data_IF_254844513310
#
_entry.id   IF_254844513310
#
_cell.length_a   1.000
_cell.length_b   1.000
_cell.length_c   1.000
_cell.angle_alpha   90.00
_cell.angle_beta   90.00
_cell.angle_gamma   90.00
#
_symmetry.space_group_name_H-M   'P 1'
#
loop_
_entity.id
_entity.type
_entity.pdbx_description
1 polymer ?
#
# COMPACT_ATOMS: atom_id res chain seq x y z
N UNK A 1 29.81 45.78 -3.39
CA UNK A 1 28.64 45.53 -2.38
C UNK A 1 28.49 44.30 -1.56
N UNK A 2 28.85 45.16 -0.18
CA UNK A 2 29.23 44.45 0.99
C UNK A 2 27.90 43.77 2.18
N UNK A 3 27.77 42.60 2.43
CA UNK A 3 26.51 42.63 2.81
C UNK A 3 26.31 42.97 4.35
N UNK A 4 24.92 43.62 4.66
CA UNK A 4 24.86 44.12 5.85
C UNK A 4 25.06 43.31 6.84
N UNK A 5 26.00 43.54 7.96
CA UNK A 5 26.40 43.05 9.21
C UNK A 5 25.23 42.73 10.56
N UNK A 6 24.57 42.78 9.94
CA UNK A 6 23.02 42.71 11.24
C UNK A 6 21.76 41.95 10.93
N UNK A 7 21.94 41.11 9.70
CA UNK A 7 21.34 40.16 9.86
C UNK A 7 21.32 38.95 11.07
N UNK A 8 20.46 38.66 11.85
CA UNK A 8 20.38 37.65 12.78
C UNK A 8 19.33 36.82 11.82
N UNK A 9 19.11 35.70 11.13
CA UNK A 9 18.21 34.88 10.54
C UNK A 9 17.35 34.57 11.67
N UNK A 10 16.23 33.77 10.47
CA UNK A 10 15.37 33.35 11.93
C UNK A 10 15.62 32.27 12.48
N UNK A 11 15.93 32.12 13.70
CA UNK A 11 16.35 30.67 14.63
C UNK A 11 14.67 30.19 13.34
N UNK A 12 14.83 28.89 13.20
CA UNK A 12 13.91 28.04 12.87
C UNK A 12 13.86 27.43 14.34
N UNK A 13 13.38 27.87 15.42
CA UNK A 13 13.36 27.03 16.97
C UNK A 13 11.90 27.04 17.19
N UNK A 14 10.77 26.04 16.45
CA UNK A 14 9.79 26.13 16.55
C UNK A 14 8.89 24.35 16.03
N UNK A 15 9.91 24.26 15.05
CA UNK A 15 8.87 23.02 13.93
C UNK A 15 8.95 22.09 14.70
N UNK A 16 10.42 21.70 15.88
CA UNK A 16 10.79 20.18 16.08
C UNK A 16 10.08 19.57 17.20
N UNK A 17 9.26 20.61 18.08
CA UNK A 17 8.12 20.10 19.53
C UNK A 17 6.66 19.90 19.36
N UNK A 18 5.79 20.21 18.30
CA UNK A 18 4.57 20.35 17.93
C UNK A 18 3.82 19.33 17.22
N UNK A 19 4.32 18.34 16.89
CA UNK A 19 4.35 17.11 15.71
C UNK A 19 3.94 15.71 16.51
N UNK A 20 5.23 15.68 17.73
CA UNK A 20 5.25 14.19 18.54
C UNK A 20 4.27 13.93 19.61
N UNK A 21 2.92 14.16 19.27
CA UNK A 21 2.58 14.16 20.52
C UNK A 21 0.94 13.09 20.10
N UNK A 22 0.78 12.45 19.01
CA UNK A 22 -0.56 11.97 18.45
C UNK A 22 -0.85 10.95 17.84
N UNK A 23 0.71 10.19 17.48
CA UNK A 23 0.51 8.81 16.49
C UNK A 23 1.84 7.47 17.53
N UNK A 24 0.78 6.80 18.24
CA UNK A 24 1.74 5.36 18.87
C UNK A 24 2.00 4.62 18.10
N UNK A 25 3.56 4.04 18.36
CA UNK A 25 4.81 3.48 17.39
C UNK A 25 3.58 1.70 17.55
N UNK A 26 2.92 1.02 16.51
CA UNK A 26 2.68 0.20 16.37
C UNK A 26 3.41 -0.93 15.71
N UNK A 27 3.78 -2.06 16.49
CA UNK A 27 4.82 -2.88 15.68
C UNK A 27 3.85 -4.37 15.58
N UNK A 28 3.70 -4.88 15.06
CA UNK A 28 3.36 -6.08 15.23
C UNK A 28 3.70 -7.25 13.76
N UNK A 29 3.41 -8.31 13.88
CA UNK A 29 3.99 -9.34 12.89
C UNK A 29 2.48 -10.38 13.04
N UNK A 30 2.01 -10.51 11.92
CA UNK A 30 0.63 -11.91 11.22
C UNK A 30 1.20 -12.78 10.41
N UNK A 31 1.06 -13.79 10.99
CA UNK A 31 1.12 -14.71 10.06
C UNK A 31 0.13 -15.10 9.13
N UNK A 32 -0.99 -14.39 9.42
CA UNK A 32 -2.60 -14.58 8.52
C UNK A 32 -2.84 -16.04 8.76
N UNK A 33 -3.01 -16.77 10.00
CA UNK A 33 -3.03 -18.10 9.85
C UNK A 33 -4.52 -18.18 10.73
N UNK A 34 -4.82 -17.36 11.61
CA UNK A 34 -6.35 -16.96 11.67
C UNK A 34 -6.62 -15.19 11.36
N UNK A 35 -7.64 -14.77 10.52
CA UNK A 35 -7.53 -13.51 10.15
C UNK A 35 -8.49 -13.03 11.43
N UNK A 36 -7.89 -12.05 12.22
CA UNK A 36 -8.62 -10.76 13.17
C UNK A 36 -9.33 -9.81 12.51
N UNK A 37 -10.23 -10.15 12.74
CA UNK A 37 -11.44 -8.73 11.86
C UNK A 37 -11.19 -7.86 12.81
N UNK A 38 -10.16 -7.51 13.78
CA UNK A 38 -10.06 -6.24 14.38
C UNK A 38 -8.93 -5.72 13.47
N UNK A 39 -8.44 -6.65 13.05
CA UNK A 39 -6.88 -6.20 12.08
C UNK A 39 -7.48 -5.74 11.10
N UNK A 40 -7.94 -6.68 10.08
CA UNK A 40 -8.00 -6.86 8.85
C UNK A 40 -9.78 -6.85 8.42
N UNK A 41 -9.90 -6.02 7.38
CA UNK A 41 -10.69 -5.62 6.43
C UNK A 41 -10.66 -6.78 5.02
N UNK A 42 -11.57 -7.83 5.08
CA UNK A 42 -11.68 -8.75 3.86
C UNK A 42 -12.73 -7.89 3.07
N UNK A 43 -12.45 -7.63 1.38
CA UNK A 43 -13.08 -6.54 1.15
C UNK A 43 -14.30 -7.15 0.09
N UNK A 44 -15.20 -6.67 -0.23
CA UNK A 44 -16.56 -6.87 -0.82
C UNK A 44 -16.79 -5.92 -1.88
N UNK A 45 -16.07 -5.25 -2.31
CA UNK A 45 -15.94 -4.31 -3.12
C UNK A 45 -15.35 -4.30 -4.74
N UNK A 46 -15.75 -2.80 -5.75
CA UNK A 46 -14.19 -3.06 -6.85
C UNK A 46 -13.87 -1.83 -6.88
N UNK A 47 -13.40 -1.69 -7.59
CA UNK A 47 -12.71 -0.24 -8.63
C UNK A 47 -13.06 -0.13 -9.94
N UNK A 48 -12.69 1.13 -11.20
CA UNK A 48 -13.16 1.29 -12.46
C UNK A 48 -11.79 0.19 -13.02
N UNK A 49 -10.51 0.28 -12.39
CA UNK A 49 -9.80 -0.51 -13.37
C UNK A 49 -9.64 -1.90 -13.18
N UNK A 50 -10.29 -2.58 -12.13
CA UNK A 50 -10.94 -3.87 -11.75
C UNK A 50 -11.48 -4.81 -12.97
N UNK A 51 -11.46 -6.07 -13.31
CA UNK A 51 -12.48 -6.67 -13.97
C UNK A 51 -13.08 -7.21 -13.09
N UNK A 52 -12.67 -7.89 -11.59
CA UNK A 52 -13.52 -8.79 -10.96
C UNK A 52 -14.40 -7.65 -9.80
N UNK A 53 -15.21 -8.68 -8.81
CA UNK A 53 -15.68 -7.80 -7.65
C UNK A 53 -14.25 -8.68 -6.63
N UNK A 54 -14.08 -8.02 -5.85
CA UNK A 54 -13.26 -8.49 -4.38
C UNK A 54 -14.55 -9.40 -3.72
N UNK A 55 -13.99 -10.42 -3.08
CA UNK A 55 -15.36 -11.35 -2.36
C UNK A 55 -14.55 -12.23 -1.07
N UNK A 56 -15.04 -11.77 0.15
CA UNK A 56 -14.00 -12.42 1.13
C UNK A 56 -14.28 -13.92 0.87
N UNK A 57 -14.86 -14.19 0.49
CA UNK A 57 -14.90 -16.07 -0.35
C UNK A 57 -13.43 -16.27 -0.97
N UNK A 58 -12.84 -15.23 -1.72
CA UNK A 58 -11.90 -15.87 -2.31
C UNK A 58 -10.62 -15.39 -1.51
N UNK A 59 -10.37 -15.19 -0.17
CA UNK A 59 -9.32 -15.08 0.49
C UNK A 59 -9.40 -16.21 1.60
N UNK A 60 -8.31 -17.34 1.47
CA UNK A 60 -8.50 -18.74 1.29
C UNK A 60 -7.01 -19.04 2.29
N UNK A 61 -7.81 -19.18 3.60
CA UNK A 61 -6.64 -19.42 4.73
C UNK A 61 -5.89 -20.85 4.22
N UNK A 62 -4.87 -20.89 4.62
CA UNK A 62 -3.90 -22.22 4.02
C UNK A 62 -3.32 -22.70 5.33
N UNK A 63 -3.16 -23.87 5.11
CA UNK A 63 -3.20 -24.58 6.77
C UNK A 63 -1.68 -24.49 7.24
N UNK A 64 -0.86 -24.52 6.16
CA UNK A 64 0.47 -24.26 6.60
C UNK A 64 0.60 -22.21 7.43
N UNK A 65 -0.53 -21.93 7.54
CA UNK A 65 -0.63 -20.44 8.08
C UNK A 65 -0.36 -19.74 6.47
N UNK A 66 -0.80 -18.41 6.52
CA UNK A 66 -1.15 -17.63 5.28
C UNK A 66 -2.48 -17.12 4.83
N UNK A 67 -2.46 -16.98 3.71
CA UNK A 67 -3.70 -16.61 2.65
C UNK A 67 -3.33 -17.12 1.06
N UNK A 68 -4.26 -17.52 0.37
CA UNK A 68 -4.39 -17.73 -0.91
C UNK A 68 -5.55 -16.27 -1.27
N UNK A 69 -5.19 -15.39 -2.40
CA UNK A 69 -6.02 -14.68 -2.82
C UNK A 69 -6.14 -15.23 -4.39
N UNK A 70 -7.25 -15.37 -4.16
CA UNK A 70 -7.65 -16.20 -5.49
C UNK A 70 -8.31 -15.59 -6.78
N UNK A 71 -8.33 -15.52 -7.85
CA UNK A 71 -8.92 -14.74 -9.10
C UNK A 71 -9.70 -15.96 -9.46
N UNK A 72 -11.37 -15.40 -10.35
CA UNK A 72 -12.01 -16.69 -10.46
C UNK A 72 -12.90 -16.34 -11.53
N UNK A 73 -13.13 -17.11 -12.91
CA UNK A 73 -14.04 -16.70 -13.17
C UNK A 73 -15.35 -17.22 -13.05
N UNK A 74 -16.52 -16.85 -12.53
CA UNK A 74 -17.74 -16.48 -12.57
C UNK A 74 -18.55 -15.31 -12.49
N UNK A 75 -19.91 -16.00 -12.84
CA UNK A 75 -20.67 -14.81 -12.78
C UNK A 75 -21.45 -13.94 -11.78
N UNK A 76 -21.18 -12.99 -12.17
CA UNK A 76 -21.60 -11.80 -10.40
C UNK A 76 -22.62 -10.68 -10.91
N UNK A 77 -23.29 -10.78 -11.67
CA UNK A 77 -24.28 -10.02 -12.50
C UNK A 77 -23.25 -8.76 -12.79
N UNK A 78 -22.68 -8.02 -12.13
CA UNK A 78 -22.17 -6.72 -12.94
C UNK A 78 -20.32 -6.84 -13.09
N UNK A 79 -19.89 -8.27 -12.96
CA UNK A 79 -18.85 -8.88 -13.68
C UNK A 79 -18.51 -10.18 -13.50
N UNK A 80 -17.74 -10.51 -14.45
CA UNK A 80 -17.86 -11.95 -14.96
C UNK A 80 -16.45 -12.86 -13.98
N UNK A 81 -15.91 -11.87 -12.84
CA UNK A 81 -14.72 -12.22 -12.08
C UNK A 81 -14.86 -12.07 -10.47
N UNK A 82 -14.76 -12.95 -10.03
CA UNK A 82 -14.26 -12.47 -8.66
C UNK A 82 -12.50 -12.43 -8.26
N UNK A 83 -12.31 -11.43 -7.37
CA UNK A 83 -11.04 -11.56 -6.89
C UNK A 83 -10.90 -11.23 -5.58
N UNK A 84 -9.49 -10.97 -4.68
CA UNK A 84 -9.24 -11.45 -3.48
C UNK A 84 -8.35 -9.88 -2.89
N UNK A 85 -9.31 -9.33 -2.19
CA UNK A 85 -8.34 -8.03 -1.53
C UNK A 85 -8.63 -8.42 0.57
N UNK A 86 -7.41 -8.01 1.13
CA UNK A 86 -7.91 -7.77 2.11
C UNK A 86 -6.75 -6.11 2.22
N UNK A 87 -7.08 -5.53 3.78
CA UNK A 87 -7.09 -3.96 4.08
C UNK A 87 -6.85 -4.30 5.59
N UNK A 88 -5.68 -3.64 5.96
CA UNK A 88 -6.48 -3.02 7.24
C UNK A 88 -7.33 -2.14 7.76
N UNK A 89 -7.50 -2.15 8.88
CA UNK A 89 -8.87 -1.13 9.61
C UNK A 89 -7.95 -0.13 9.69
N UNK A 90 -6.92 -0.01 10.64
CA UNK A 90 -5.84 0.98 11.10
C UNK A 90 -5.06 1.91 10.15
N UNK A 91 -5.51 3.05 10.00
CA UNK A 91 -4.42 4.17 9.20
C UNK A 91 -2.85 4.10 9.92
N UNK A 92 -2.16 4.16 9.10
CA UNK A 92 -0.99 3.93 9.85
C UNK A 92 -0.20 5.47 8.86
N UNK A 93 0.95 5.97 9.20
CA UNK A 93 1.79 7.40 8.94
C UNK A 93 3.21 6.58 9.37
N UNK A 94 4.16 6.81 8.33
CA UNK A 94 5.28 6.30 8.11
C UNK A 94 5.62 5.30 9.06
N UNK A 95 6.80 4.51 8.52
CA UNK A 95 7.31 2.97 8.80
C UNK A 95 7.79 2.27 7.95
N UNK A 96 8.25 0.96 8.15
CA UNK A 96 7.68 -0.02 7.70
C UNK A 96 7.03 -1.02 7.61
N UNK A 97 6.61 -1.38 6.42
CA UNK A 97 5.71 -2.21 5.66
C UNK A 97 6.27 -3.76 5.23
N UNK A 98 6.07 -4.57 5.81
CA UNK A 98 6.50 -5.91 4.92
C UNK A 98 5.79 -6.71 4.88
N UNK A 99 5.79 -7.99 3.50
CA UNK A 99 4.93 -9.18 3.34
C UNK A 99 6.18 -9.91 2.63
N UNK A 100 5.83 -10.92 3.42
CA UNK A 100 6.22 -12.51 2.31
C UNK A 100 4.69 -12.69 1.63
N UNK A 101 5.45 -12.60 0.30
CA UNK A 101 4.40 -12.75 -0.72
C UNK A 101 4.93 -13.94 -2.07
N UNK A 102 4.50 -14.74 -2.56
CA UNK A 102 4.56 -15.47 -4.21
C UNK A 102 3.57 -15.12 -4.93
N UNK A 103 3.87 -14.46 -6.22
CA UNK A 103 2.59 -13.69 -7.20
C UNK A 103 2.21 -14.57 -7.85
N UNK A 104 1.45 -14.48 -8.62
CA UNK A 104 0.60 -15.02 -9.75
C UNK A 104 1.69 -14.48 -11.28
N UNK A 105 1.92 -15.59 -11.77
CA UNK A 105 2.18 -15.38 -13.18
C UNK A 105 1.03 -15.48 -14.39
N UNK A 106 0.09 -15.54 -14.00
CA UNK A 106 -1.67 -15.63 -14.79
C UNK A 106 -1.39 -13.98 -15.73
N UNK A 107 -1.03 -13.76 -16.90
CA UNK A 107 -1.10 -12.39 -17.65
C UNK A 107 -2.26 -12.17 -17.18
N UNK A 108 -2.29 -10.53 -17.36
CA UNK A 108 -3.60 -9.44 -17.00
C UNK A 108 -4.09 -9.75 -15.53
N UNK A 109 -3.15 -10.63 -14.50
CA UNK A 109 -3.32 -10.45 -13.10
C UNK A 109 -2.26 -9.73 -12.64
N UNK A 110 -2.68 -8.83 -11.95
CA UNK A 110 -1.79 -7.95 -10.50
C UNK A 110 -2.02 -8.51 -9.15
N UNK A 111 -0.84 -8.73 -8.69
CA UNK A 111 -0.40 -8.76 -7.38
C UNK A 111 0.02 -7.98 -6.69
N UNK A 112 -0.87 -7.20 -5.60
CA UNK A 112 -0.12 -5.99 -5.36
C UNK A 112 -0.43 -5.90 -3.53
N UNK A 113 1.05 -5.11 -3.22
CA UNK A 113 0.98 -4.82 -1.40
C UNK A 113 1.38 -3.54 -1.03
N UNK A 114 0.52 -2.67 -0.67
CA UNK A 114 0.63 -1.42 -1.01
C UNK A 114 0.30 -0.57 0.15
N UNK A 115 0.34 0.73 0.48
CA UNK A 115 -0.19 1.88 1.56
C UNK A 115 -1.37 2.74 0.50
N UNK A 116 -2.86 3.06 1.05
CA UNK A 116 -3.80 3.85 0.24
C UNK A 116 -4.55 4.55 1.03
N UNK A 117 -4.71 5.80 0.67
CA UNK A 117 -6.07 6.63 0.84
C UNK A 117 -6.74 6.86 -0.28
N UNK A 118 -7.96 7.19 -0.21
CA UNK A 118 -8.53 7.76 -1.11
C UNK A 118 -9.03 9.79 -1.73
N UNK A 119 -9.01 10.02 -0.40
CA UNK A 119 -9.14 11.80 -0.77
C UNK A 119 -8.25 12.61 0.61
N UNK A 120 -7.22 13.52 -0.14
CA UNK A 120 -6.98 13.53 -1.21
C UNK A 120 -5.98 11.92 -1.31
N UNK A 121 -5.82 11.34 -2.65
CA UNK A 121 -5.18 10.34 -3.05
C UNK A 121 -4.11 10.35 -2.97
N UNK A 122 -3.09 9.25 -1.86
CA UNK A 122 -1.98 9.00 -1.95
C UNK A 122 -1.94 7.65 -1.68
N UNK A 123 -0.60 7.15 -2.44
CA UNK A 123 -0.60 5.46 -2.73
C UNK A 123 0.80 5.45 -2.85
N UNK A 124 1.54 4.36 -2.25
CA UNK A 124 2.41 3.74 -2.16
C UNK A 124 2.33 2.35 -2.56
N UNK A 125 3.36 1.81 -3.49
CA UNK A 125 3.12 0.49 -4.71
C UNK A 125 4.29 -0.40 -4.08
N UNK A 126 4.13 -1.58 -3.98
CA UNK A 126 4.82 -2.76 -4.63
C UNK A 126 3.75 -3.59 -5.52
N UNK A 127 3.72 -3.67 -6.41
CA UNK A 127 2.98 -4.55 -8.13
C UNK A 127 3.92 -5.72 -8.43
N UNK A 128 3.51 -6.44 -8.74
CA UNK A 128 4.02 -7.73 -9.41
C UNK A 128 2.45 -8.04 -10.38
N UNK A 129 2.99 -7.87 -11.84
CA UNK A 129 2.61 -8.47 -12.93
C UNK A 129 2.39 -9.92 -13.32
N UNK A 130 1.38 -10.77 -14.08
CA UNK A 130 1.26 -12.00 -13.89
C UNK A 130 1.83 -11.97 -15.13
N UNK A 131 2.64 -11.19 -16.33
CA UNK A 131 3.30 -11.46 -17.72
C UNK A 131 4.20 -11.28 -17.49
N UNK A 132 4.82 -10.71 -16.59
CA UNK A 132 6.47 -9.75 -15.98
C UNK A 132 6.61 -10.09 -14.45
N UNK A 133 6.45 -11.92 -13.98
CA UNK A 133 6.55 -11.87 -12.76
C UNK A 133 8.15 -12.26 -12.10
N UNK A 134 8.84 -11.56 -13.13
CA UNK A 134 10.37 -11.40 -13.13
C UNK A 134 10.70 -9.84 -12.99
N UNK A 135 9.78 -8.97 -12.50
CA UNK A 135 9.97 -7.43 -12.48
C UNK A 135 9.02 -6.58 -11.52
N UNK A 136 9.45 -5.94 -10.60
CA UNK A 136 8.59 -5.38 -9.94
C UNK A 136 8.65 -4.22 -10.30
N UNK A 137 6.88 -3.67 -10.05
CA UNK A 137 6.34 -1.98 -10.38
C UNK A 137 6.25 -1.93 -9.40
N UNK A 138 7.29 -0.55 -8.83
CA UNK A 138 6.90 0.24 -7.73
C UNK A 138 6.74 1.63 -7.91
N UNK A 139 5.73 2.48 -7.37
CA UNK A 139 5.03 3.44 -7.68
C UNK A 139 4.61 4.36 -6.40
N UNK A 140 4.47 5.89 -6.49
CA UNK A 140 3.82 6.69 -5.32
C UNK A 140 2.62 7.15 -6.35
N UNK A 141 1.61 6.98 -6.11
CA UNK A 141 0.76 8.11 -6.82
C UNK A 141 0.22 9.66 -5.37
N UNK A 142 0.78 10.46 -5.83
CA UNK A 142 0.24 12.26 -5.14
C UNK A 142 -0.81 12.83 -5.71
N UNK A 143 -2.01 12.86 -4.79
CA UNK A 143 -2.57 14.33 -4.77
C UNK A 143 -2.34 15.30 -4.03
N UNK A 144 -2.06 16.41 -4.21
CA UNK A 144 -2.06 17.19 -3.05
C UNK A 144 -3.10 17.76 -2.37
N UNK A 145 -2.69 18.31 -0.92
CA UNK A 145 -3.62 18.71 -0.30
C UNK A 145 -3.82 18.10 1.35
N UNK A 146 -4.58 18.43 2.22
CA UNK A 146 -4.46 18.04 3.87
C UNK A 146 -5.40 17.72 3.73
N UNK A 147 -5.92 16.59 5.17
CA UNK A 147 -6.75 16.16 5.82
C UNK A 147 -8.52 16.69 5.41
N UNK A 148 -8.84 15.80 5.18
CA UNK A 148 -10.52 16.60 4.90
C UNK A 148 -10.49 17.74 3.55
N UNK A 149 -9.46 17.73 2.73
CA UNK A 149 -9.27 18.48 1.34
C UNK A 149 -10.46 18.29 0.66
N UNK A 150 -11.23 19.10 0.25
CA UNK A 150 -12.41 18.56 -0.62
C UNK A 150 -12.23 18.41 -2.13
N UNK A 151 -10.81 19.01 -2.66
CA UNK A 151 -10.71 18.83 -4.30
C UNK A 151 -9.38 17.56 -4.20
N UNK A 152 -9.47 16.98 -5.80
CA UNK A 152 -8.80 15.95 -6.18
C UNK A 152 -8.14 16.95 -7.41
N UNK A 153 -6.85 17.60 -7.10
CA UNK A 153 -6.14 18.36 -8.32
C UNK A 153 -5.87 17.69 -8.95
N UNK A 154 -5.97 16.29 -9.18
CA UNK A 154 -5.22 14.72 -10.51
C UNK A 154 -4.36 14.70 -9.57
N UNK A 155 -4.42 13.33 -9.23
CA UNK A 155 -2.63 12.69 -8.79
C UNK A 155 -2.43 12.19 -10.47
N UNK A 156 -0.96 12.13 -9.87
CA UNK A 156 0.33 11.77 -10.70
C UNK A 156 0.78 10.64 -9.75
N UNK A 157 0.89 9.48 -10.86
CA UNK A 157 1.45 8.10 -10.88
C UNK A 157 2.75 8.17 -11.72
N UNK A 158 3.80 7.52 -10.94
CA UNK A 158 5.55 7.54 -11.14
C UNK A 158 6.04 6.36 -10.95
N UNK A 159 5.79 5.40 -11.74
CA UNK A 159 6.03 3.70 -11.31
C UNK A 159 7.51 3.81 -12.35
N UNK A 160 7.82 3.12 -11.55
CA UNK A 160 9.70 2.55 -12.08
C UNK A 160 9.52 0.77 -11.86
N UNK A 161 9.96 0.21 -13.07
CA UNK A 161 9.96 -1.04 -13.21
C UNK A 161 11.33 -1.41 -13.36
N UNK A 162 11.35 -2.26 -12.02
CA UNK A 162 12.79 -3.05 -11.58
C UNK A 162 13.00 -4.45 -11.79
N UNK A 163 14.40 -5.25 -12.29
CA UNK A 163 14.07 -6.52 -12.43
C UNK A 163 14.82 -7.00 -11.42
N UNK A 164 13.88 -8.21 -10.83
CA UNK A 164 14.15 -9.18 -9.84
C UNK A 164 15.34 -9.91 -9.62
N UNK A 165 15.95 -10.82 -11.23
CA UNK A 165 16.64 -11.23 -11.05
C UNK A 165 16.05 -12.65 -11.09
N UNK A 166 14.97 -13.07 -10.72
CA UNK A 166 14.25 -14.19 -10.90
C UNK A 166 12.46 -13.88 -10.89
N UNK A 167 12.05 -14.85 -10.73
CA UNK A 167 10.55 -14.99 -10.88
C UNK A 167 9.85 -15.42 -9.54
N UNK A 168 9.56 -14.35 -9.40
CA UNK A 168 8.71 -13.94 -8.17
C UNK A 168 7.03 -14.76 -7.44
N UNK A 169 6.77 -15.54 -9.07
CA UNK A 169 5.80 -16.94 -8.86
C UNK A 169 6.16 -17.84 -8.63
N UNK A 170 7.39 -18.31 -8.24
CA UNK A 170 8.06 -19.90 -8.03
C UNK A 170 8.02 -19.43 -6.39
N UNK A 171 8.52 -18.79 -6.04
CA UNK A 171 8.70 -18.96 -4.33
C UNK A 171 8.63 -17.61 -3.83
N UNK A 172 7.72 -17.99 -2.06
CA UNK A 172 7.84 -16.65 -1.61
C UNK A 172 9.14 -15.77 -1.45
N UNK A 173 9.18 -14.59 -1.47
CA UNK A 173 10.08 -13.53 -1.16
C UNK A 173 9.55 -12.72 -0.68
N UNK A 174 10.22 -11.73 0.15
CA UNK A 174 10.15 -10.76 1.01
C UNK A 174 9.93 -8.79 -0.08
N UNK A 175 9.10 -8.36 0.57
CA UNK A 175 9.18 -7.18 -0.09
C UNK A 175 8.38 -6.03 0.97
N UNK A 176 9.47 -4.77 1.03
CA UNK A 176 9.28 -4.19 1.85
C UNK A 176 9.06 -2.61 1.14
N UNK A 177 8.05 -1.86 2.10
CA UNK A 177 8.14 -0.28 1.78
C UNK A 177 8.34 0.31 3.22
N UNK A 178 9.76 1.42 2.81
CA UNK A 178 9.81 1.87 4.15
C UNK A 178 9.37 3.16 3.52
N UNK A 179 8.67 4.23 4.28
CA UNK A 179 8.30 5.43 4.57
C UNK A 179 8.54 6.22 5.25
N UNK A 180 9.00 7.55 5.00
CA UNK A 180 9.39 8.24 6.17
C UNK A 180 8.95 9.86 5.42
N UNK A 181 9.08 11.41 5.90
CA UNK A 181 8.80 12.63 5.95
C UNK A 181 9.34 12.56 4.16
N UNK A 182 10.57 12.31 4.19
CA UNK A 182 12.00 12.65 3.48
C UNK A 182 12.50 11.63 2.17
N UNK A 183 11.66 10.02 2.29
CA UNK A 183 11.75 8.97 1.16
C UNK A 183 11.14 8.16 1.87
N UNK A 184 10.88 7.74 0.20
CA UNK A 184 10.24 5.70 0.53
C UNK A 184 11.44 5.05 -0.10
N UNK A 185 11.59 3.80 0.13
CA UNK A 185 12.37 2.98 -0.06
C UNK A 185 11.89 1.76 -0.27
N UNK A 186 12.22 0.91 -1.21
CA UNK A 186 11.59 -0.19 -1.54
C UNK A 186 13.07 -1.17 -1.02
N UNK A 187 12.53 -2.55 -0.60
CA UNK A 187 12.98 -3.73 -0.52
C UNK A 187 12.88 -4.75 -0.74
N UNK A 188 13.61 -5.84 -1.56
CA UNK A 188 13.22 -6.73 -1.92
C UNK A 188 14.12 -8.29 -0.76
N UNK A 189 13.89 -8.87 -0.48
CA UNK A 189 14.23 -9.80 0.59
C UNK A 189 15.51 -9.60 1.68
N UNK A 190 15.21 -7.85 1.99
CA UNK A 190 16.34 -6.90 2.84
C UNK A 190 16.94 -6.31 1.87
N UNK A 191 17.15 -6.17 0.55
CA UNK A 191 18.48 -5.82 -0.30
C UNK A 191 17.65 -4.26 -0.66
N UNK A 192 18.23 -3.03 -0.42
CA UNK A 192 17.31 -2.24 -1.15
C UNK A 192 17.41 -1.78 -2.79
N UNK A 193 16.48 -2.02 -3.38
CA UNK A 193 16.74 -1.86 -4.59
C UNK A 193 15.61 -0.67 -5.03
N UNK A 194 15.13 -0.19 -4.60
CA UNK A 194 14.88 1.68 -5.13
C UNK A 194 14.41 2.47 -3.77
N UNK A 195 14.89 4.10 -4.19
CA UNK A 195 15.21 5.14 -3.15
C UNK A 195 14.46 6.01 -4.14
N UNK A 196 13.20 6.64 -3.36
CA UNK A 196 12.80 7.75 -3.57
C UNK A 196 13.06 9.07 -2.46
N UNK A 197 13.36 9.97 -2.63
CA UNK A 197 13.33 11.40 -1.96
C UNK A 197 11.98 12.47 -2.70
N UNK A 198 12.33 13.39 -1.70
CA UNK A 198 11.56 14.32 -1.89
C UNK A 198 11.57 14.72 -3.15
N UNK A 199 10.61 15.46 -3.95
CA UNK A 199 10.80 16.58 -5.03
C UNK A 199 11.59 15.84 -6.08
N UNK A 200 11.08 14.54 -6.15
CA UNK A 200 11.57 13.84 -7.17
C UNK A 200 10.76 12.72 -7.48
N UNK A 201 9.86 12.53 -8.41
CA UNK A 201 9.09 13.38 -9.55
C UNK A 201 8.14 14.22 -8.43
N UNK A 202 7.71 14.12 -7.68
CA UNK A 202 6.08 14.56 -7.00
C UNK A 202 6.67 14.57 -5.45
N UNK A 203 6.43 15.14 -4.32
CA UNK A 203 6.15 15.09 -2.85
C UNK A 203 6.19 13.66 -2.27
N UNK A 204 6.49 13.36 -1.14
CA UNK A 204 6.66 11.86 -0.54
C UNK A 204 4.97 12.49 0.31
N UNK A 205 4.08 11.10 -0.02
CA UNK A 205 2.93 10.89 0.72
C UNK A 205 3.01 11.34 2.57
N UNK A 206 2.41 12.26 2.80
CA UNK A 206 2.27 12.78 4.15
C UNK A 206 1.30 12.36 5.30
N UNK A 207 0.13 11.92 4.55
CA UNK A 207 -0.89 11.65 5.23
C UNK A 207 -1.19 10.52 5.36
N UNK A 208 -2.13 9.65 6.66
CA UNK A 208 -2.27 8.41 6.80
C UNK A 208 -3.36 7.44 5.79
N UNK A 209 -2.40 6.53 5.60
CA UNK A 209 -2.51 5.35 4.78
C UNK A 209 -2.96 3.92 5.48
N UNK A 210 -4.59 3.52 4.53
CA UNK A 210 -4.52 1.83 5.04
C UNK A 210 -3.35 1.02 4.38
N UNK A 211 -3.13 -0.44 4.70
CA UNK A 211 -2.28 -1.40 4.36
C UNK A 211 -3.20 -2.16 3.41
N UNK A 212 -2.71 -2.38 2.05
CA UNK A 212 -3.18 -3.46 0.89
C UNK A 212 -2.53 -5.11 0.86
N UNK A 213 -3.52 -5.87 0.44
CA UNK A 213 -2.20 -6.69 0.04
C UNK A 213 -4.07 -7.35 -0.94
N UNK A 214 -3.90 -7.80 -2.26
CA UNK A 214 -4.82 -8.14 -2.94
C UNK A 214 -4.23 -8.79 -4.50
N UNK A 215 -5.16 -9.32 -4.79
CA UNK A 215 -4.81 -10.31 -6.20
C UNK A 215 -6.09 -9.44 -7.02
N UNK A 216 -6.17 -9.15 -8.31
CA UNK A 216 -7.49 -8.82 -9.44
C UNK A 216 -6.72 -8.72 -10.75
N UNK A 217 -8.01 -9.21 -11.65
CA UNK A 217 -7.59 -8.73 -12.97
C UNK A 217 -7.68 -7.08 -13.15
N UNK A 218 -6.67 -6.91 -14.24
CA UNK A 218 -6.66 -5.32 -14.50
C UNK A 218 -7.44 -5.47 -16.27
N UNK A 219 -7.87 -4.11 -16.20
CA UNK A 219 -8.39 -4.19 -17.34
C UNK A 219 -7.48 -3.41 -18.78
N UNK A 220 -6.35 -2.86 -17.93
CA UNK A 220 -5.12 -2.51 -18.57
C UNK A 220 -4.58 -3.66 -19.29
N UNK A 221 -4.57 -3.69 -20.62
CA UNK A 221 -3.42 -4.67 -20.74
C UNK A 221 -1.94 -3.72 -20.91
N UNK A 222 -1.69 -2.66 -21.12
CA UNK A 222 -0.72 -2.15 -21.26
C UNK A 222 -0.34 -3.00 -19.76
N UNK A 223 -0.27 -2.84 -18.66
CA UNK A 223 -0.20 -2.72 -17.43
C UNK A 223 0.07 -4.44 -17.43
N UNK A 224 0.03 -5.34 -16.92
CA UNK A 224 -0.31 -6.85 -17.22
C UNK A 224 -0.66 -7.93 -18.63
N UNK A 225 -0.37 -7.34 -19.34
CA UNK A 225 -0.83 -7.90 -20.97
C UNK A 225 -2.55 -8.30 -20.69
N UNK A 226 -3.21 -9.41 -21.86
CA UNK A 226 -4.46 -9.70 -21.74
C UNK A 226 -4.63 -10.82 -20.83
N UNK A 227 -5.78 -10.81 -19.97
CA UNK A 227 -6.23 -12.24 -19.31
C UNK A 227 -6.42 -13.67 -20.12
N UNK A 228 -5.26 -13.98 -19.39
CA UNK A 228 -5.43 -15.61 -19.76
C UNK A 228 -6.75 -15.90 -19.04
N UNK A 229 -7.53 -15.76 -19.67
CA UNK A 229 -9.31 -16.38 -18.91
C UNK A 229 -8.70 -18.29 -18.42
N UNK A 230 -8.15 -19.20 -19.53
CA UNK A 230 -8.19 -20.26 -19.39
C UNK A 230 -7.23 -20.89 -18.46
N UNK A 231 -6.07 -20.10 -17.92
CA UNK A 231 -5.76 -20.09 -16.61
C UNK A 231 -6.09 -19.45 -15.57
N UNK A 232 -7.30 -19.75 -15.17
CA UNK A 232 -8.38 -19.45 -13.88
C UNK A 232 -8.45 -20.42 -13.78
N UNK A 233 -9.33 -20.87 -12.22
CA UNK A 233 -8.40 -20.09 -11.23
C UNK A 233 -7.10 -20.24 -10.92
N UNK A 234 -7.07 -19.18 -10.71
CA UNK A 234 -5.16 -18.18 -10.23
C UNK A 234 -4.93 -17.73 -8.71
N UNK A 235 -3.91 -17.90 -8.32
CA UNK A 235 -3.83 -17.03 -6.61
C UNK A 235 -1.94 -16.85 -6.58
N UNK A 236 -2.05 -15.87 -5.86
CA UNK A 236 -0.95 -15.43 -5.11
C UNK A 236 -1.20 -16.04 -3.62
N UNK A 237 0.03 -16.30 -3.05
CA UNK A 237 -0.23 -16.32 -1.67
C UNK A 237 0.88 -15.16 -0.74
N UNK A 238 0.00 -15.20 0.72
CA UNK A 238 0.66 -13.98 1.51
C UNK A 238 0.60 -14.89 2.72
N UNK A 239 2.15 -15.20 3.06
CA UNK A 239 2.25 -15.89 4.62
C UNK A 239 2.52 -14.79 5.42
N UNK A 240 2.80 -13.59 5.51
CA UNK A 240 3.04 -12.75 6.70
C UNK A 240 3.04 -11.45 6.24
N UNK A 241 2.44 -10.54 7.16
CA UNK A 241 2.59 -9.14 7.06
C UNK A 241 3.51 -8.61 8.53
N UNK A 242 3.81 -8.14 8.21
CA UNK A 242 4.56 -7.21 9.20
C UNK A 242 4.90 -5.63 9.48
N UNK A 243 4.40 -5.02 10.47
CA UNK A 243 4.46 -3.77 10.45
C UNK A 243 5.28 -3.26 11.64
N UNK A 244 6.09 -1.90 11.61
CA UNK A 244 6.47 -1.28 12.36
C UNK A 244 6.36 0.15 11.80
N UNK A 245 5.15 0.74 12.42
CA UNK A 245 5.13 2.26 12.13
C UNK A 245 4.17 2.99 13.25
N UNK A 246 3.61 4.27 12.53
CA UNK A 246 2.76 4.96 13.84
C UNK A 246 1.37 4.13 13.29
N UNK A 247 0.59 4.82 14.18
CA UNK A 247 -0.89 4.38 14.34
C UNK A 247 -1.51 5.88 14.36
N UNK A 248 -2.13 6.22 13.36
CA UNK A 248 -2.61 7.49 13.29
C UNK A 248 -4.50 7.50 13.30
N UNK A 249 -5.00 6.08 13.87
CA UNK A 249 -6.45 6.30 14.44
C UNK A 249 -6.33 6.94 16.08
N UNK A 250 -5.57 7.31 16.61
CA UNK A 250 -5.29 7.57 17.73
C UNK A 250 -5.20 9.26 18.08
N UNK A 251 -6.86 9.55 17.95
CA UNK A 251 -7.19 10.91 18.79
C UNK A 251 -7.09 10.79 20.44
N UNK A 252 -6.76 12.06 20.59
CA UNK A 252 -6.49 12.83 22.42
C UNK A 252 -7.78 12.82 22.51
N UNK A 253 -8.54 11.94 23.35
CA UNK A 253 -9.45 12.47 24.34
C UNK A 253 -9.45 14.20 24.54
N UNK A 254 -10.16 14.98 23.52
CA UNK A 254 -10.32 16.39 24.22
C UNK A 254 -10.74 16.03 25.30
N UNK A 255 -10.43 16.15 26.77
CA UNK A 255 -11.07 16.89 27.81
C UNK A 255 -12.35 18.20 27.63
N UNK A 256 -13.19 17.36 27.84
CA UNK A 256 -14.55 18.35 28.18
C UNK A 256 -14.42 19.12 28.56
N UNK A 257 -13.72 21.04 28.46
CA UNK A 257 -13.81 21.59 29.34
C UNK A 257 -14.74 21.98 30.18
N UNK A 258 -15.02 21.85 31.18
CA UNK A 258 -16.02 22.06 32.19
C UNK A 258 -16.68 23.67 31.76
N UNK A 259 -17.98 24.10 31.12
CA UNK A 259 -18.65 25.24 31.36
C UNK A 259 -18.53 25.44 32.56
N UNK A 260 -17.52 26.23 32.86
CA UNK A 260 -17.90 27.43 34.27
C UNK A 260 -17.58 28.81 33.55
N UNK A 261 -18.33 30.07 33.59
CA UNK A 261 -19.39 30.67 34.34
C UNK A 261 -19.89 31.35 33.54
#
# INVERSE_FOLDING_TARGET
MEPRASWKGIRASAFNQMEASFSSRVIFEDNLADIQPARWLLRNDTFPGNLGLFRPANVIPQLSGGLSLTVIKEPLGVRNLSAAAVSSRSNFLFGRFEVALQATNVPGLVTGFFLHRESPRQEIDVEITGNRPDRLLVNVFYNPGSEGAKFDYGYRGTPVSIPLGFDASKTLHRFAIEWDPCFVRWFVDGELVHCRVTWGPTPIPHLPMTLHVNTWPTRSHELAGRLALRALPASAIVRRISVDSFNADTRPQLASVPEDI
#
